data_IF_691362657721
#
_entry.id   IF_691362657721
#
_cell.length_a   1.000
_cell.length_b   1.000
_cell.length_c   1.000
_cell.angle_alpha   90.00
_cell.angle_beta   90.00
_cell.angle_gamma   90.00
#
_symmetry.space_group_name_H-M   'P 1'
#
loop_
_entity.id
_entity.type
_entity.pdbx_description
1 polymer ?
#
# COMPACT_ATOMS: atom_id res chain seq x y z
N UNK A 1 0.17 -15.37 -15.06
CA UNK A 1 1.05 -14.82 -14.56
C UNK A 1 1.51 -14.30 -13.11
N UNK A 2 2.73 -14.14 -12.62
CA UNK A 2 3.35 -13.61 -11.60
C UNK A 2 3.55 -12.45 -11.69
N UNK A 3 3.48 -11.39 -10.58
CA UNK A 3 3.75 -10.36 -10.57
C UNK A 3 4.91 -9.83 -9.22
N UNK A 4 5.40 -9.17 -9.60
CA UNK A 4 6.45 -8.77 -8.06
C UNK A 4 6.10 -7.10 -7.77
N UNK A 5 5.43 -7.51 -6.28
CA UNK A 5 4.69 -5.67 -6.13
C UNK A 5 5.67 -4.87 -4.62
N UNK A 6 6.17 -4.05 -5.04
CA UNK A 6 6.78 -3.19 -3.37
C UNK A 6 6.07 -1.75 -3.44
N UNK A 7 5.41 -1.97 -1.92
CA UNK A 7 4.78 -0.71 -1.06
C UNK A 7 5.94 -0.32 -0.62
N UNK A 8 5.66 0.90 -0.51
CA UNK A 8 6.02 1.40 0.25
C UNK A 8 5.64 2.61 1.24
N UNK A 9 5.81 2.34 2.77
CA UNK A 9 5.04 3.08 3.59
C UNK A 9 6.15 4.57 4.47
N UNK A 10 5.90 5.85 3.90
CA UNK A 10 7.02 6.62 4.43
C UNK A 10 6.64 6.84 6.18
N UNK A 11 5.18 7.02 6.66
CA UNK A 11 4.97 6.69 8.18
C UNK A 11 5.62 5.44 8.73
N UNK A 12 5.85 4.58 8.36
CA UNK A 12 6.42 3.23 8.94
C UNK A 12 7.90 3.29 8.38
N UNK A 13 8.84 3.64 7.33
CA UNK A 13 9.40 3.60 6.90
C UNK A 13 10.20 1.98 5.96
N UNK A 14 9.24 1.36 5.85
CA UNK A 14 9.13 -0.01 5.56
C UNK A 14 9.08 0.21 3.81
N UNK A 15 9.34 -0.70 3.50
CA UNK A 15 9.49 -1.37 1.91
C UNK A 15 8.58 -2.50 2.25
N UNK A 16 7.82 -3.02 1.73
CA UNK A 16 7.18 -4.55 2.21
C UNK A 16 7.11 -4.96 0.41
N UNK A 17 7.53 -6.71 0.37
CA UNK A 17 7.55 -7.23 -0.81
C UNK A 17 6.14 -7.73 -0.88
N UNK A 18 5.83 -8.37 -2.00
CA UNK A 18 4.95 -9.52 -2.36
C UNK A 18 4.87 -9.75 -3.55
N UNK A 19 4.94 -11.08 -3.85
CA UNK A 19 4.56 -12.17 -5.14
C UNK A 19 3.24 -12.62 -5.06
N UNK A 20 2.69 -12.33 -6.27
CA UNK A 20 0.97 -12.65 -6.64
C UNK A 20 0.81 -13.03 -7.59
N UNK A 21 0.50 -13.96 -7.91
CA UNK A 21 -0.54 -14.84 -9.12
C UNK A 21 -1.52 -14.26 -9.36
N UNK A 22 -1.25 -12.94 -10.78
CA UNK A 22 -2.76 -12.10 -11.53
C UNK A 22 -2.75 -12.53 -13.02
N UNK A 23 -3.93 -11.85 -13.55
CA UNK A 23 -4.05 -11.90 -15.24
C UNK A 23 -3.51 -10.33 -15.46
N UNK A 24 -3.52 -9.73 -14.81
CA UNK A 24 -3.28 -8.31 -15.30
C UNK A 24 -2.78 -7.70 -14.34
N UNK A 25 -1.57 -6.37 -14.40
CA UNK A 25 -1.12 -5.57 -13.17
C UNK A 25 -2.07 -4.78 -12.04
N UNK A 26 -3.14 -4.29 -12.82
CA UNK A 26 -4.48 -3.64 -11.99
C UNK A 26 -4.82 -4.94 -11.03
N UNK A 27 -5.32 -6.12 -11.35
CA UNK A 27 -5.70 -7.52 -10.61
C UNK A 27 -4.16 -7.57 -9.30
N UNK A 28 -3.08 -7.90 -9.76
CA UNK A 28 -2.03 -8.25 -9.08
C UNK A 28 -1.72 -6.63 -7.91
N UNK A 29 -2.12 -5.37 -8.46
CA UNK A 29 -1.99 -4.59 -7.58
C UNK A 29 -3.08 -4.82 -6.46
N UNK A 30 -4.08 -4.98 -6.57
CA UNK A 30 -5.42 -5.15 -5.58
C UNK A 30 -5.14 -6.08 -5.06
N UNK A 31 -4.53 -7.71 -5.13
CA UNK A 31 -4.26 -8.62 -4.40
C UNK A 31 -3.06 -8.18 -3.61
N UNK A 32 -1.63 -7.29 -4.13
CA UNK A 32 -0.98 -6.83 -3.50
C UNK A 32 -1.46 -5.80 -2.20
N UNK A 33 -2.33 -4.80 -2.51
CA UNK A 33 -3.19 -4.25 -1.65
C UNK A 33 -3.21 -5.00 -0.49
N UNK A 34 -4.10 -5.98 -1.02
CA UNK A 34 -5.17 -6.45 0.33
C UNK A 34 -4.18 -7.30 1.31
N UNK A 35 -2.94 -7.82 0.57
CA UNK A 35 -1.94 -8.37 1.85
C UNK A 35 -1.43 -7.32 2.27
N UNK A 36 -0.73 -6.08 2.14
CA UNK A 36 -0.42 -5.31 2.73
C UNK A 36 -1.25 -5.10 3.66
N UNK A 37 -2.16 -4.22 3.88
CA UNK A 37 -3.44 -4.15 5.10
C UNK A 37 -3.25 -5.45 5.77
N UNK A 38 -3.32 -6.71 5.05
CA UNK A 38 -3.76 -7.77 6.25
C UNK A 38 -2.30 -7.99 7.31
N UNK A 39 -1.23 -7.68 6.73
CA UNK A 39 -0.41 -7.70 7.58
C UNK A 39 -0.03 -6.58 8.14
N UNK A 40 0.06 -5.47 7.68
CA UNK A 40 0.03 -4.30 8.37
C UNK A 40 -1.45 -2.95 8.45
N UNK A 41 -1.84 -3.65 9.21
CA UNK A 41 -3.01 -3.44 9.64
C UNK A 41 -3.09 -1.75 9.91
N UNK A 42 -4.31 -1.05 9.54
CA UNK A 42 -4.04 0.50 9.80
C UNK A 42 -3.94 0.86 11.36
N UNK A 43 -3.00 1.58 11.19
CA UNK A 43 -3.20 1.98 12.83
C UNK A 43 -4.26 3.29 13.25
N UNK A 44 -5.47 2.54 13.73
CA UNK A 44 -6.49 3.79 13.88
C UNK A 44 -5.91 5.01 15.07
N UNK A 45 -6.22 5.46 14.22
CA UNK A 45 -5.46 7.01 14.83
C UNK A 45 -6.16 7.31 16.36
N UNK A 46 -5.52 6.75 17.25
CA UNK A 46 -6.34 6.97 18.34
C UNK A 46 -6.47 7.97 19.02
N UNK A 47 -5.95 9.06 18.36
CA UNK A 47 -6.18 10.56 18.66
C UNK A 47 -7.27 11.12 17.26
N UNK A 48 -7.70 12.16 17.52
CA UNK A 48 -8.85 13.09 16.61
C UNK A 48 -7.33 13.92 15.81
N UNK A 49 -7.57 13.62 14.59
CA UNK A 49 -6.10 14.24 13.49
C UNK A 49 -6.32 15.36 13.38
N UNK A 50 -5.81 16.59 13.35
CA UNK A 50 -5.96 17.88 12.87
C UNK A 50 -6.00 17.71 11.68
N UNK A 51 -6.84 19.07 11.34
CA UNK A 51 -7.16 19.52 10.35
C UNK A 51 -6.42 19.34 8.72
N UNK A 52 -5.07 19.61 9.61
CA UNK A 52 -3.81 19.51 7.84
C UNK A 52 -3.67 18.17 8.18
N UNK A 53 -3.08 17.61 8.72
CA UNK A 53 -2.89 15.90 8.77
C UNK A 53 -4.36 15.24 7.97
N UNK A 54 -5.19 15.74 8.07
CA UNK A 54 -6.82 15.27 6.84
C UNK A 54 -6.49 15.63 5.76
N UNK A 55 -5.65 17.15 5.45
CA UNK A 55 -6.00 17.59 4.09
C UNK A 55 -4.83 16.75 3.50
N UNK A 56 -2.81 16.42 4.28
CA UNK A 56 -2.21 16.08 3.40
C UNK A 56 -2.77 14.99 3.20
N UNK A 57 -3.98 13.87 4.07
CA UNK A 57 -3.93 12.42 3.46
C UNK A 57 -5.30 12.24 2.67
N UNK A 58 -5.52 13.48 2.42
CA UNK A 58 -6.89 13.49 1.29
C UNK A 58 -6.22 13.86 -0.22
N UNK A 59 -4.90 14.28 -0.05
CA UNK A 59 -3.56 14.49 -1.24
C UNK A 59 -3.10 13.57 -1.60
N UNK A 60 -3.21 12.69 -0.36
CA UNK A 60 -2.29 11.74 -0.04
C UNK A 60 -3.11 9.93 -0.89
N UNK A 61 -3.36 10.11 -1.69
CA UNK A 61 -4.64 8.99 -1.87
C UNK A 61 -4.79 8.12 -1.24
N UNK A 62 -3.88 7.52 -0.21
CA UNK A 62 -4.23 6.45 0.02
C UNK A 62 -3.85 6.02 2.14
N UNK A 63 -5.14 6.03 2.51
CA UNK A 63 -5.39 6.78 3.89
C UNK A 63 -4.61 5.75 4.68
N UNK A 64 -3.97 4.53 4.39
CA UNK A 64 -3.09 3.52 5.01
C UNK A 64 -1.42 3.85 4.68
N UNK A 65 -1.26 5.14 4.18
CA UNK A 65 0.10 6.02 4.16
C UNK A 65 1.21 4.33 3.26
N UNK A 66 0.27 3.54 2.53
CA UNK A 66 1.37 3.06 1.99
C UNK A 66 0.86 3.44 0.45
N UNK A 67 2.12 3.29 -0.34
CA UNK A 67 2.43 3.83 -2.00
C UNK A 67 2.74 2.36 -2.58
N UNK A 68 2.37 1.78 -3.56
CA UNK A 68 3.09 1.20 -4.66
C UNK A 68 4.03 1.64 -4.77
N UNK A 69 5.64 1.23 -4.67
CA UNK A 69 6.84 1.82 -5.17
C UNK A 69 7.22 0.87 -6.54
N UNK A 70 6.85 -0.16 -6.68
CA UNK A 70 7.30 -0.79 -8.15
C UNK A 70 6.29 -2.05 -7.57
N UNK A 71 6.10 -1.96 -9.51
CA UNK A 71 5.21 -3.53 -10.10
C UNK A 71 5.97 -3.98 -11.06
N UNK A 72 6.48 -5.16 -11.21
CA UNK A 72 7.26 -5.69 -12.36
C UNK A 72 6.59 -7.24 -12.34
N UNK A 73 6.61 -7.89 -13.93
CA UNK A 73 6.05 -9.13 -13.81
C UNK A 73 7.50 -10.32 -13.54
N UNK A 74 7.00 -11.14 -13.07
CA UNK A 74 7.88 -12.06 -12.53
C UNK A 74 8.04 -12.85 -13.70
N UNK A 75 8.86 -13.40 -14.48
CA UNK A 75 9.85 -14.44 -15.26
C UNK A 75 9.07 -15.55 -15.18
#
# INVERSE_FOLDING_TARGET
MRWQLEFYSEGRQILAHYRVEAPTPATALVLGRRRVLDEYPPVLARRPRSLFERAQRVASQDADGWVLYRIQRDE
#
